data_IF_646821930025
#
_entry.id   IF_646821930025
#
_cell.length_a   1.000
_cell.length_b   1.000
_cell.length_c   1.000
_cell.angle_alpha   90.00
_cell.angle_beta   90.00
_cell.angle_gamma   90.00
#
_symmetry.space_group_name_H-M   'P 1'
#
loop_
_entity.id
_entity.type
_entity.pdbx_description
1 polymer ?
#
# COMPACT_ATOMS: atom_id res chain seq x y z
N UNK A 1 -5.20 18.31 -17.60
CA UNK A 1 -4.94 17.67 -16.59
C UNK A 1 -4.16 17.10 -16.33
N UNK A 2 -3.60 16.88 -14.75
CA UNK A 2 -2.08 16.22 -14.49
C UNK A 2 -1.94 14.86 -13.30
N UNK A 3 -2.04 14.21 -13.66
CA UNK A 3 -1.85 12.69 -12.57
C UNK A 3 -0.80 12.08 -13.01
N UNK A 4 0.15 12.03 -11.24
CA UNK A 4 1.38 11.02 -11.40
C UNK A 4 0.83 9.96 -10.78
N UNK A 5 1.50 8.96 -10.99
CA UNK A 5 1.64 7.77 -9.95
C UNK A 5 3.03 7.42 -8.78
N UNK A 6 2.88 7.13 -8.49
CA UNK A 6 4.08 6.49 -7.23
C UNK A 6 3.25 5.60 -6.85
N UNK A 7 3.97 3.92 -6.86
CA UNK A 7 3.73 2.85 -6.07
C UNK A 7 5.15 2.29 -5.57
N UNK A 8 5.02 2.03 -4.12
CA UNK A 8 6.43 1.93 -3.39
C UNK A 8 6.08 0.75 -2.28
N UNK A 9 6.62 -0.15 -2.04
CA UNK A 9 7.27 -1.09 -1.05
C UNK A 9 7.02 -0.16 0.53
N UNK A 10 6.52 -0.87 1.41
CA UNK A 10 6.06 -0.32 2.92
C UNK A 10 6.68 -0.82 4.39
N UNK A 11 7.84 -1.67 3.93
CA UNK A 11 8.57 -2.66 5.20
C UNK A 11 8.83 -1.82 6.26
N UNK A 12 8.19 -1.89 7.56
CA UNK A 12 8.55 -1.21 8.72
C UNK A 12 9.93 -1.49 9.09
N UNK A 13 10.56 -2.55 8.82
CA UNK A 13 11.73 -2.92 9.20
C UNK A 13 13.36 -1.89 8.40
N UNK A 14 12.81 -1.17 7.92
CA UNK A 14 13.62 -0.19 7.45
C UNK A 14 14.01 0.84 8.04
N UNK A 15 13.16 0.92 9.25
CA UNK A 15 13.93 1.35 10.84
C UNK A 15 14.45 0.54 11.75
N UNK A 16 14.77 -0.93 11.21
CA UNK A 16 14.70 -1.98 12.68
C UNK A 16 15.74 -3.10 12.65
N UNK A 17 15.62 -3.31 10.74
CA UNK A 17 16.91 -4.13 10.37
C UNK A 17 17.53 -3.48 9.82
N UNK A 18 19.14 -4.59 9.23
CA UNK A 18 20.36 -4.01 9.08
C UNK A 18 21.09 -4.74 8.08
N UNK A 19 20.24 -4.08 6.57
CA UNK A 19 21.07 -4.56 5.38
C UNK A 19 22.12 -4.24 5.33
N UNK A 20 23.32 -4.03 4.10
CA UNK A 20 24.16 -4.14 4.01
C UNK A 20 24.38 -2.34 3.65
N UNK A 21 25.37 -1.22 3.93
CA UNK A 21 24.98 0.15 4.66
C UNK A 21 24.75 0.70 2.94
N UNK A 22 25.39 0.14 1.52
CA UNK A 22 25.34 0.57 -0.19
C UNK A 22 23.56 0.48 0.05
N UNK A 23 23.17 -0.81 -0.04
CA UNK A 23 21.60 -0.88 -0.38
C UNK A 23 21.13 -0.26 0.71
N UNK A 24 20.99 0.04 1.76
CA UNK A 24 20.28 0.98 2.68
C UNK A 24 20.26 2.10 1.97
N UNK A 25 21.69 2.93 1.56
CA UNK A 25 21.88 4.78 1.34
C UNK A 25 21.54 4.35 0.09
N UNK A 26 21.37 3.51 -0.86
CA UNK A 26 20.79 3.51 -2.65
C UNK A 26 18.94 3.73 -1.95
N UNK A 27 18.77 2.87 -1.34
CA UNK A 27 16.73 3.16 -1.00
C UNK A 27 16.64 4.46 -0.42
N UNK A 28 17.46 4.61 0.89
CA UNK A 28 17.09 6.13 1.18
C UNK A 28 17.26 7.38 0.31
N UNK A 29 18.04 7.23 -0.84
CA UNK A 29 18.53 8.05 -1.90
C UNK A 29 17.30 8.53 -2.93
N UNK A 30 16.85 6.90 -3.40
CA UNK A 30 15.66 6.88 -4.17
C UNK A 30 14.44 7.52 -3.56
N UNK A 31 13.97 7.47 -2.45
CA UNK A 31 13.14 8.16 -1.73
C UNK A 31 13.13 9.38 -1.49
N UNK A 32 14.32 9.91 -1.45
CA UNK A 32 14.58 11.71 -1.45
C UNK A 32 14.55 12.13 -2.84
N UNK A 33 14.97 11.48 -3.98
CA UNK A 33 15.10 11.84 -5.14
C UNK A 33 13.36 11.78 -5.44
N UNK A 34 12.57 10.75 -5.26
CA UNK A 34 11.24 11.08 -5.34
C UNK A 34 10.20 11.55 -4.40
N UNK A 35 10.70 12.40 -3.12
CA UNK A 35 10.22 13.47 -2.59
C UNK A 35 10.23 14.31 -3.08
N UNK A 36 11.61 14.73 -3.77
CA UNK A 36 11.53 16.22 -4.30
C UNK A 36 10.65 16.42 -5.43
N UNK A 37 10.52 15.35 -6.21
CA UNK A 37 9.88 15.38 -7.61
C UNK A 37 8.60 15.72 -7.65
N UNK A 38 8.02 14.60 -5.91
CA UNK A 38 6.98 15.13 -5.67
C UNK A 38 6.10 16.59 -5.23
N UNK A 39 7.70 17.13 -4.41
CA UNK A 39 7.44 18.51 -3.91
C UNK A 39 7.62 19.12 -5.35
N UNK A 40 8.61 19.25 -6.11
CA UNK A 40 8.32 19.79 -6.91
C UNK A 40 6.99 20.02 -7.96
N UNK A 41 6.20 18.74 -7.88
CA UNK A 41 4.74 18.24 -8.43
C UNK A 41 4.11 19.13 -7.91
N UNK A 42 4.37 19.56 -7.05
CA UNK A 42 3.25 19.99 -5.60
C UNK A 42 1.39 19.44 -6.00
N UNK A 43 1.74 18.39 -5.14
CA UNK A 43 -0.05 18.05 -5.77
C UNK A 43 -1.07 18.54 -4.62
N UNK A 44 -1.75 18.95 -5.56
CA UNK A 44 -3.36 19.21 -5.04
C UNK A 44 -4.21 18.33 -4.10
N UNK A 45 -4.08 17.04 -4.50
CA UNK A 45 -4.70 16.13 -3.88
C UNK A 45 -3.76 14.54 -4.06
N UNK A 46 -3.87 14.00 -3.33
CA UNK A 46 -2.99 12.61 -2.53
C UNK A 46 -4.63 11.74 -2.25
N UNK A 47 -4.59 10.74 -3.30
CA UNK A 47 -5.44 9.38 -3.53
C UNK A 47 -4.19 8.32 -2.69
N UNK A 48 -3.94 7.57 -1.70
CA UNK A 48 -3.28 6.66 -1.32
C UNK A 48 -3.94 5.10 -1.30
N UNK A 49 -3.78 4.47 -1.73
CA UNK A 49 -4.52 2.58 -1.47
C UNK A 49 -3.35 2.12 -0.57
N UNK A 50 -3.57 1.64 0.20
CA UNK A 50 -2.41 0.93 1.28
C UNK A 50 -3.78 0.45 1.92
N UNK A 51 -3.11 -1.53 2.47
CA UNK A 51 -3.72 -2.51 3.15
C UNK A 51 -3.19 -1.70 4.46
N UNK A 52 -3.72 -2.42 5.91
CA UNK A 52 -3.73 -2.26 7.17
C UNK A 52 -3.42 -3.46 7.45
N UNK A 53 -2.49 -3.56 9.08
CA UNK A 53 -1.65 -4.85 9.50
C UNK A 53 -2.53 -4.94 11.08
N UNK A 54 -4.01 -5.39 11.17
CA UNK A 54 -4.74 -5.31 11.63
C UNK A 54 -4.45 -3.85 12.75
N UNK A 55 -3.96 -2.59 12.31
CA UNK A 55 -4.08 -1.72 13.43
C UNK A 55 -5.69 -0.81 13.45
N UNK A 56 -5.89 -0.63 12.74
CA UNK A 56 -7.66 0.00 12.25
C UNK A 56 -8.47 -0.97 11.72
N UNK A 57 -8.43 -2.42 11.21
CA UNK A 57 -8.83 -3.30 10.79
C UNK A 57 -9.17 -4.63 11.03
N UNK A 58 -10.34 -5.11 11.45
CA UNK A 58 -9.95 -6.43 11.67
C UNK A 58 -11.04 -7.01 11.71
N UNK A 59 -11.78 -8.52 12.23
CA UNK A 59 -12.40 -9.09 11.65
C UNK A 59 -13.41 -8.97 12.15
N UNK A 60 -14.02 -8.26 13.35
CA UNK A 60 -15.48 -8.22 13.26
C UNK A 60 -16.17 -7.04 12.69
N UNK A 61 -15.33 -6.39 11.99
CA UNK A 61 -15.67 -5.72 11.24
C UNK A 61 -14.79 -5.64 9.64
N UNK A 62 -14.49 -6.57 8.93
CA UNK A 62 -13.18 -6.57 7.64
C UNK A 62 -14.17 -6.34 6.90
N UNK A 63 -14.04 -4.63 6.25
CA UNK A 63 -14.34 -4.46 4.94
C UNK A 63 -13.75 -5.18 3.53
N UNK A 64 -14.18 -5.10 2.15
CA UNK A 64 -13.11 -5.72 1.21
C UNK A 64 -12.19 -3.99 0.72
N UNK A 65 -12.82 -2.98 1.00
CA UNK A 65 -12.51 -1.44 0.86
C UNK A 65 -12.88 -0.50 1.68
N UNK A 66 -12.40 0.63 1.98
CA UNK A 66 -12.65 1.99 2.83
C UNK A 66 -11.86 2.86 2.50
N UNK A 67 -12.80 3.92 2.95
CA UNK A 67 -12.63 5.02 2.36
C UNK A 67 -12.69 6.04 3.40
N UNK A 68 -11.37 6.75 3.95
CA UNK A 68 -11.55 7.66 5.11
C UNK A 68 -11.91 8.97 4.97
N UNK A 69 -13.01 9.49 5.42
CA UNK A 69 -13.53 11.21 5.26
C UNK A 69 -12.41 11.64 6.45
N UNK A 70 -12.34 11.09 7.43
CA UNK A 70 -10.80 11.34 8.25
C UNK A 70 -10.04 10.10 8.82
N UNK A 71 -8.91 10.44 8.99
CA UNK A 71 -7.75 9.32 9.23
C UNK A 71 -6.96 10.05 10.19
N UNK A 72 -6.04 8.93 11.20
CA UNK A 72 -5.86 9.20 12.02
C UNK A 72 -4.50 8.33 12.08
N UNK A 73 -3.42 8.25 11.96
CA UNK A 73 -2.44 7.46 12.27
C UNK A 73 -1.64 6.88 13.50
N UNK A 74 -1.59 6.00 13.77
CA UNK A 74 -1.42 4.98 15.17
C UNK A 74 -0.30 5.01 15.79
N UNK A 75 0.86 5.76 14.74
CA UNK A 75 1.98 5.85 15.05
C UNK A 75 2.87 4.24 15.15
N UNK A 76 2.66 3.40 14.87
CA UNK A 76 3.03 2.31 14.96
C UNK A 76 4.56 2.46 14.12
N UNK A 77 5.46 1.67 14.61
CA UNK A 77 6.95 1.20 14.12
C UNK A 77 7.47 2.86 14.02
N UNK A 78 7.40 3.93 15.40
CA UNK A 78 7.34 5.05 15.23
C UNK A 78 7.84 6.13 13.93
N UNK A 79 6.86 6.07 13.00
CA UNK A 79 6.89 6.74 11.84
C UNK A 79 5.55 6.94 11.43
N UNK A 80 5.07 8.52 11.72
CA UNK A 80 3.60 9.08 11.66
C UNK A 80 2.85 8.81 12.06
N UNK A 81 2.64 9.82 13.14
CA UNK A 81 1.23 9.98 14.10
C UNK A 81 0.44 10.99 14.29
N UNK A 82 -1.03 11.49 14.80
CA UNK A 82 -1.48 12.26 14.57
C UNK A 82 -2.57 11.94 13.07
N UNK A 83 -3.19 13.32 13.08
CA UNK A 83 -4.42 13.35 11.89
C UNK A 83 -3.79 13.29 10.17
N UNK A 84 -4.32 13.09 9.62
CA UNK A 84 -4.12 12.66 8.17
C UNK A 84 -4.67 14.41 7.30
N UNK A 85 -4.58 14.72 6.67
CA UNK A 85 -4.78 16.17 6.14
C UNK A 85 -6.05 15.99 5.49
N UNK A 86 -7.26 15.10 5.59
CA UNK A 86 -8.45 14.72 4.42
C UNK A 86 -9.50 15.56 3.99
N UNK A 87 -9.21 15.96 3.01
CA UNK A 87 -10.47 16.85 2.34
C UNK A 87 -12.01 16.28 2.37
N UNK A 88 -12.48 16.08 3.68
CA UNK A 88 -13.96 15.52 3.51
C UNK A 88 -14.82 15.57 2.67
N UNK A 89 -14.94 16.57 2.09
CA UNK A 89 -15.77 17.20 1.06
C UNK A 89 -15.65 16.57 -0.02
N UNK A 90 -14.42 16.40 -0.38
CA UNK A 90 -13.98 15.55 -1.89
C UNK A 90 -14.08 14.52 -1.50
N UNK A 91 -13.65 13.61 -0.38
CA UNK A 91 -13.73 11.97 0.16
C UNK A 91 -15.33 11.70 0.18
N UNK A 92 -15.95 12.57 0.41
CA UNK A 92 -17.69 12.33 0.46
C UNK A 92 -18.20 11.94 -1.14
N UNK A 93 -17.65 13.19 -1.87
CA UNK A 93 -17.72 13.39 -3.09
C UNK A 93 -17.48 11.96 -4.11
N UNK A 94 -16.06 11.85 -3.55
CA UNK A 94 -15.81 10.13 -4.18
C UNK A 94 -16.70 9.29 -3.62
N UNK A 95 -16.46 9.16 -2.49
CA UNK A 95 -17.62 8.14 -1.89
C UNK A 95 -18.93 7.84 -2.73
N UNK A 96 -19.55 9.02 -3.50
CA UNK A 96 -20.72 9.01 -3.98
C UNK A 96 -20.86 8.60 -5.17
N UNK A 97 -19.58 9.21 -6.07
CA UNK A 97 -19.07 8.70 -7.38
C UNK A 97 -18.75 6.81 -7.21
N UNK A 98 -18.26 6.48 -6.52
CA UNK A 98 -17.88 5.13 -6.44
C UNK A 98 -19.42 4.27 -6.05
N UNK A 99 -20.02 4.78 -5.19
CA UNK A 99 -21.48 4.03 -5.08
C UNK A 99 -22.52 4.27 -6.68
N UNK A 100 -22.27 5.48 -7.33
CA UNK A 100 -22.79 5.45 -8.39
C UNK A 100 -22.38 5.04 -9.34
N UNK A 101 -21.03 4.47 -9.23
CA UNK A 101 -20.22 3.25 -10.84
C UNK A 101 -20.56 1.97 -10.14
N UNK A 102 -21.30 1.63 -9.02
CA UNK A 102 -21.58 0.07 -8.37
C UNK A 102 -20.51 -0.19 -7.73
N UNK A 103 -19.49 0.25 -6.95
CA UNK A 103 -18.61 0.03 -6.30
C UNK A 103 -18.89 0.24 -4.68
N UNK A 104 -19.28 -1.02 -4.03
CA UNK A 104 -19.75 -0.93 -2.63
C UNK A 104 -18.22 -0.83 -2.01
N UNK A 105 -18.36 0.62 -0.88
CA UNK A 105 -17.10 0.85 -0.29
C UNK A 105 -17.44 1.30 1.15
N UNK A 106 -17.55 0.73 2.36
CA UNK A 106 -17.32 1.54 3.81
C UNK A 106 -16.38 2.65 3.55
N UNK A 107 -17.27 3.61 4.63
CA UNK A 107 -16.72 4.81 4.82
C UNK A 107 -16.23 5.26 6.14
N UNK A 108 -15.51 5.82 6.76
CA UNK A 108 -14.85 5.62 8.26
C UNK A 108 -14.53 6.98 8.48
N UNK A 109 -15.25 7.84 9.01
CA UNK A 109 -15.67 9.22 9.73
C UNK A 109 -14.19 9.59 11.17
N UNK A 110 -13.72 7.66 11.03
CA UNK A 110 -12.30 7.66 12.12
C UNK A 110 -11.45 6.64 11.91
N UNK A 111 -10.97 6.94 10.44
CA UNK A 111 -10.02 5.87 10.21
C UNK A 111 -8.58 5.86 10.68
N UNK A 112 -8.58 4.39 11.43
CA UNK A 112 -7.22 4.08 11.88
C UNK A 112 -6.16 3.92 10.76
N UNK A 113 -5.22 4.62 10.70
CA UNK A 113 -3.78 4.21 9.47
C UNK A 113 -2.66 4.21 9.92
N UNK A 114 -2.23 2.71 9.35
CA UNK A 114 -0.95 2.63 10.07
C UNK A 114 0.38 2.72 9.12
N UNK A 115 1.74 2.40 9.69
CA UNK A 115 2.66 2.48 8.48
C UNK A 115 2.40 2.10 7.35
N UNK A 116 1.83 1.16 6.80
CA UNK A 116 0.79 0.91 4.95
C UNK A 116 0.89 2.19 4.42
N UNK A 117 0.09 3.04 5.43
CA UNK A 117 -0.44 4.37 4.98
C UNK A 117 0.88 5.37 5.16
N UNK A 118 1.25 5.63 6.36
CA UNK A 118 2.10 6.16 6.90
C UNK A 118 3.49 6.27 6.67
N UNK A 119 3.99 5.53 5.93
CA UNK A 119 5.56 5.32 5.18
C UNK A 119 5.93 5.98 4.65
N UNK A 120 4.96 5.60 3.18
CA UNK A 120 4.50 6.73 1.95
C UNK A 120 4.85 7.85 2.08
N UNK A 121 3.78 8.11 3.15
CA UNK A 121 3.40 9.48 3.22
C UNK A 121 4.54 10.55 3.80
N UNK A 122 5.48 9.69 4.61
CA UNK A 122 6.53 10.15 5.73
C UNK A 122 7.58 10.33 4.72
N UNK A 123 8.26 9.43 4.21
CA UNK A 123 9.11 9.25 3.30
C UNK A 123 9.00 10.26 1.67
N UNK A 124 7.87 9.86 0.81
CA UNK A 124 7.31 10.55 -0.12
C UNK A 124 6.73 12.33 0.03
N UNK A 125 5.87 12.07 0.73
CA UNK A 125 5.27 13.56 0.94
C UNK A 125 6.16 14.23 2.19
N UNK A 126 6.91 13.74 3.04
CA UNK A 126 7.36 14.33 3.75
C UNK A 126 6.63 15.02 5.16
N UNK A 127 5.56 14.78 5.39
CA UNK A 127 4.74 15.08 6.06
C UNK A 127 2.84 14.17 6.49
N UNK A 128 2.21 14.03 6.94
CA UNK A 128 0.89 13.80 7.35
C UNK A 128 -0.10 15.05 6.95
N UNK A 129 0.15 15.72 6.65
CA UNK A 129 -0.47 16.94 6.47
C UNK A 129 -0.44 17.95 5.81
N UNK A 130 1.15 17.86 5.08
CA UNK A 130 1.53 18.66 4.10
C UNK A 130 0.51 18.83 2.80
N UNK A 131 -0.11 17.52 2.05
CA UNK A 131 -0.71 17.68 1.01
C UNK A 131 -2.15 16.92 1.18
N UNK A 132 -3.55 17.66 0.81
CA UNK A 132 -4.99 17.08 0.78
C UNK A 132 -4.49 15.32 0.59
N UNK A 133 -5.27 14.60 1.81
CA UNK A 133 -4.93 12.94 1.41
C UNK A 133 -5.82 12.25 1.93
N UNK A 134 -6.85 11.63 0.64
CA UNK A 134 -7.21 10.77 0.48
C UNK A 134 -7.08 9.32 1.10
N UNK A 135 -7.62 8.62 1.84
CA UNK A 135 -6.68 7.22 2.59
C UNK A 135 -7.78 6.56 2.23
N UNK A 136 -7.63 5.26 1.38
CA UNK A 136 -7.96 4.28 0.39
C UNK A 136 -7.69 2.70 1.13
N UNK A 137 -8.01 2.52 2.07
CA UNK A 137 -8.05 1.06 2.28
C UNK A 137 -8.21 -0.34 1.49
N UNK A 138 -7.52 -1.19 1.30
CA UNK A 138 -7.69 -2.50 0.61
C UNK A 138 -7.37 -3.50 1.33
N UNK A 139 -8.08 -4.58 1.42
CA UNK A 139 -8.41 -6.27 2.50
C UNK A 139 -7.08 -6.82 1.63
N UNK A 140 -5.87 -6.76 1.87
CA UNK A 140 -5.02 -7.85 1.56
C UNK A 140 -4.31 -8.83 2.82
N UNK A 141 -4.90 -8.92 3.87
CA UNK A 141 -4.26 -9.76 4.58
C UNK A 141 -5.53 -10.41 5.37
N UNK A 142 -6.67 -9.95 5.67
CA UNK A 142 -7.72 -11.16 6.29
C UNK A 142 -8.51 -11.66 5.50
N UNK A 143 -8.38 -12.91 5.22
CA UNK A 143 -9.47 -13.82 4.39
C UNK A 143 -11.19 -13.50 4.69
N UNK A 144 -11.98 -13.34 3.36
CA UNK A 144 -11.81 -13.75 2.23
C UNK A 144 -11.19 -12.43 1.67
N UNK A 145 -10.14 -12.23 0.51
CA UNK A 145 -9.51 -11.27 -0.16
C UNK A 145 -10.49 -10.56 -1.25
N UNK A 146 -10.60 -9.33 -1.57
CA UNK A 146 -11.27 -8.65 -2.89
C UNK A 146 -10.25 -9.44 -3.87
N UNK A 147 -11.42 -10.07 -5.49
CA UNK A 147 -10.06 -10.11 -6.05
C UNK A 147 -9.38 -8.86 -7.17
N UNK A 148 -8.25 -9.47 -7.30
CA UNK A 148 -7.53 -8.31 -8.23
C UNK A 148 -8.26 -7.60 -9.36
N UNK A 149 -9.44 -8.54 -9.83
CA UNK A 149 -10.44 -7.79 -10.88
C UNK A 149 -11.32 -6.50 -9.97
N UNK A 150 -11.51 -7.03 -8.53
CA UNK A 150 -12.16 -6.15 -7.89
C UNK A 150 -11.30 -4.66 -7.58
N UNK A 151 -9.96 -4.65 -7.34
CA UNK A 151 -9.04 -4.09 -7.33
C UNK A 151 -8.75 -3.35 -8.13
N UNK A 152 -9.14 -3.23 -9.95
CA UNK A 152 -9.28 -2.92 -11.00
C UNK A 152 -10.47 -1.96 -11.11
N UNK A 153 -11.27 -2.55 -10.83
CA UNK A 153 -13.13 -1.71 -11.03
C UNK A 153 -12.58 -1.19 -9.66
N UNK A 154 -12.49 -1.04 -8.46
CA UNK A 154 -12.57 0.27 -7.68
C UNK A 154 -11.27 1.17 -7.95
N UNK A 155 -9.90 0.71 -8.54
CA UNK A 155 -9.00 1.64 -9.01
C UNK A 155 -9.84 2.99 -10.50
N UNK A 156 -10.14 2.25 -11.41
CA UNK A 156 -10.98 2.68 -12.31
C UNK A 156 -11.72 3.80 -11.95
N UNK A 157 -12.92 3.37 -10.88
CA UNK A 157 -13.98 4.34 -10.14
C UNK A 157 -13.16 5.27 -9.86
N UNK A 158 -12.13 4.97 -8.77
CA UNK A 158 -11.57 6.43 -8.32
C UNK A 158 -10.97 6.82 -9.71
N UNK A 159 -10.54 6.61 -10.17
CA UNK A 159 -9.65 7.02 -11.58
C UNK A 159 -10.81 7.85 -12.72
N UNK A 160 -11.81 7.84 -12.73
CA UNK A 160 -13.43 8.42 -13.46
C UNK A 160 -13.61 9.15 -12.30
N UNK A 161 -14.11 9.27 -11.31
CA UNK A 161 -13.87 10.63 -10.43
C UNK A 161 -12.51 11.94 -10.45
N UNK A 162 -11.20 11.27 -10.45
CA UNK A 162 -10.62 11.99 -10.33
C UNK A 162 -10.32 12.50 -11.63
N UNK A 163 -10.58 12.38 -12.81
CA UNK A 163 -10.57 12.68 -14.34
C UNK A 163 -11.97 13.64 -14.11
N UNK A 164 -12.62 13.62 -13.39
CA UNK A 164 -13.79 15.18 -13.56
C UNK A 164 -12.90 16.15 -12.42
N UNK A 165 -11.96 16.06 -11.81
CA UNK A 165 -10.89 17.20 -11.32
C UNK A 165 -10.33 18.05 -11.98
N UNK A 166 -10.14 19.40 -11.88
CA UNK A 166 -8.96 20.02 -12.59
C UNK A 166 -7.70 20.16 -11.63
N UNK A 167 -7.91 18.95 -10.71
CA UNK A 167 -6.38 19.32 -9.64
C UNK A 167 -5.19 18.32 -10.39
N UNK A 168 -4.27 18.73 -9.75
CA UNK A 168 -2.94 17.71 -9.93
C UNK A 168 -2.79 17.05 -8.93
N UNK A 169 -3.51 15.75 -9.23
CA UNK A 169 -3.25 14.15 -8.70
C UNK A 169 -1.92 13.61 -9.01
N UNK A 170 -1.58 12.97 -7.17
CA UNK A 170 -0.73 12.07 -7.17
C UNK A 170 -1.50 10.76 -6.47
N UNK A 171 -1.34 9.72 -7.38
CA UNK A 171 -2.30 8.26 -7.27
C UNK A 171 -0.55 7.32 -6.44
N UNK A 172 -0.79 7.58 -4.98
CA UNK A 172 0.22 6.56 -4.35
C UNK A 172 -0.33 4.87 -4.32
N UNK A 173 0.56 3.68 -4.39
CA UNK A 173 0.03 2.50 -4.34
C UNK A 173 1.42 1.85 -3.05
N UNK A 174 0.80 1.35 -2.22
CA UNK A 174 1.64 1.10 -0.92
C UNK A 174 1.65 -0.25 -0.91
N UNK A 175 2.93 -0.60 -0.42
CA UNK A 175 3.11 -2.69 -0.08
C UNK A 175 4.15 -3.29 -1.16
N UNK A 176 3.71 -4.07 -0.75
CA UNK A 176 4.57 -5.54 -1.76
C UNK A 176 5.99 -5.08 -1.77
N UNK A 177 6.67 -5.95 -2.67
CA UNK A 177 6.14 -7.06 -3.61
C UNK A 177 6.41 -8.65 -2.65
N UNK A 178 6.97 -9.55 -2.97
CA UNK A 178 7.00 -10.93 -2.51
C UNK A 178 7.77 -11.01 -1.24
N UNK A 179 7.13 -11.03 -0.23
CA UNK A 179 7.93 -10.77 0.87
C UNK A 179 6.50 -12.06 2.06
N UNK A 180 6.59 -12.55 3.03
CA UNK A 180 6.23 -13.80 4.25
C UNK A 180 5.91 -13.12 4.94
N UNK A 181 5.32 -12.14 6.09
CA UNK A 181 5.70 -11.70 7.05
C UNK A 181 4.56 -12.71 8.10
N UNK A 182 4.74 -13.18 9.05
CA UNK A 182 4.33 -13.92 10.03
C UNK A 182 2.71 -13.86 10.14
N UNK A 183 2.21 -13.72 9.56
CA UNK A 183 0.71 -13.18 9.51
C UNK A 183 -0.24 -14.38 10.21
N UNK A 184 -0.79 -14.29 11.30
CA UNK A 184 -1.71 -15.14 11.86
C UNK A 184 -3.18 -15.36 11.06
N UNK A 185 -3.32 -16.44 11.04
CA UNK A 185 -4.46 -17.10 9.44
C UNK A 185 -5.83 -17.16 11.12
N UNK A 186 -6.87 -16.88 10.68
CA UNK A 186 -8.31 -17.56 11.32
C UNK A 186 -8.42 -18.75 10.96
N UNK A 187 -8.68 -19.31 11.96
CA UNK A 187 -8.89 -20.71 12.66
C UNK A 187 -7.61 -21.48 12.90
N UNK A 188 -6.60 -21.09 12.52
CA UNK A 188 -5.16 -21.84 12.22
C UNK A 188 -4.40 -20.91 13.85
N UNK A 189 -4.74 -20.72 14.83
CA UNK A 189 -4.02 -20.14 15.91
C UNK A 189 -4.75 -20.23 16.94
N UNK A 190 -4.26 -20.29 18.42
CA UNK A 190 -4.85 -20.21 19.40
C UNK A 190 -5.82 -19.21 19.40
N UNK A 191 -6.94 -19.68 20.55
CA UNK A 191 -8.00 -19.06 20.31
C UNK A 191 -7.88 -17.09 20.79
N UNK A 192 -6.90 -17.17 21.66
CA UNK A 192 -6.58 -15.86 22.12
C UNK A 192 -5.99 -14.69 20.95
N UNK A 193 -5.23 -15.58 19.91
CA UNK A 193 -4.40 -14.89 19.37
C UNK A 193 -5.65 -14.44 18.03
N UNK A 194 -6.90 -15.40 17.61
CA UNK A 194 -7.60 -15.83 16.96
C UNK A 194 -8.71 -14.46 17.29
N UNK A 195 -8.87 -14.08 18.47
CA UNK A 195 -9.98 -13.05 19.05
C UNK A 195 -8.73 -11.50 19.43
N UNK A 196 -7.30 -11.77 19.28
CA UNK A 196 -6.85 -10.09 18.80
C UNK A 196 -6.94 -10.33 17.18
N UNK A 197 -7.38 -10.44 16.86
CA UNK A 197 -7.32 -10.40 15.12
C UNK A 197 -8.86 -9.89 14.90
N UNK A 198 -9.53 -10.53 15.79
CA UNK A 198 -11.05 -10.40 15.67
C UNK A 198 -11.62 -8.82 16.22
N UNK A 199 -11.07 -8.19 17.49
CA UNK A 199 -11.43 -7.56 18.49
C UNK A 199 -9.76 -6.83 19.40
N UNK A 200 -8.51 -6.95 18.69
CA UNK A 200 -7.04 -6.38 18.95
C UNK A 200 -7.09 -5.02 19.15
N UNK A 201 -7.98 -4.17 18.86
CA UNK A 201 -7.72 -2.87 18.96
C UNK A 201 -6.70 -2.14 20.20
N UNK A 202 -6.03 -1.04 19.77
CA UNK A 202 -5.17 -0.36 20.98
C UNK A 202 -4.72 -1.20 21.58
N UNK A 203 -3.68 -2.29 21.46
CA UNK A 203 -3.02 -2.75 21.70
C UNK A 203 -2.22 -1.91 22.87
N UNK A 204 -1.61 -2.73 24.24
CA UNK A 204 -0.63 -1.70 25.20
C UNK A 204 0.51 -1.63 24.38
N UNK A 205 1.02 -0.94 24.96
CA UNK A 205 3.13 -0.62 24.34
C UNK A 205 3.74 -2.26 24.75
N UNK A 206 3.42 -3.08 25.53
CA UNK A 206 3.76 -4.05 25.61
C UNK A 206 3.79 -5.43 24.68
N UNK A 207 2.13 -5.48 24.19
CA UNK A 207 1.92 -6.14 23.55
C UNK A 207 1.87 -5.76 21.68
N UNK A 208 2.30 -4.23 21.78
CA UNK A 208 2.82 -3.74 20.57
C UNK A 208 4.18 -4.01 20.38
N UNK A 209 5.34 -3.98 21.08
CA UNK A 209 6.42 -4.30 21.40
C UNK A 209 6.78 -6.08 21.13
N UNK A 210 6.10 -6.61 21.70
CA UNK A 210 5.73 -8.06 21.95
C UNK A 210 6.07 -8.52 19.92
N UNK A 211 4.93 -8.15 19.73
CA UNK A 211 4.80 -8.16 17.79
C UNK A 211 5.70 -7.38 16.98
N UNK A 212 6.33 -6.70 17.34
CA UNK A 212 7.44 -5.83 16.86
C UNK A 212 8.96 -6.67 16.69
N UNK A 213 9.33 -7.34 18.02
CA UNK A 213 9.80 -8.27 18.00
C UNK A 213 9.95 -9.48 16.81
N UNK A 214 8.83 -10.24 17.57
CA UNK A 214 8.38 -10.91 16.40
C UNK A 214 8.88 -11.10 14.94
N UNK A 215 8.26 -9.55 14.64
CA UNK A 215 8.69 -9.31 13.01
C UNK A 215 9.81 -8.90 12.38
N UNK A 216 10.39 -8.61 13.79
CA UNK A 216 12.19 -7.85 13.81
C UNK A 216 13.31 -9.23 13.82
N UNK A 217 12.46 -10.40 14.06
CA UNK A 217 13.59 -11.79 14.31
C UNK A 217 13.36 -12.53 12.89
N UNK A 218 12.02 -12.39 12.35
CA UNK A 218 11.73 -13.10 11.39
C UNK A 218 12.45 -12.38 10.31
N UNK A 219 12.88 -10.64 9.83
CA UNK A 219 13.82 -10.43 8.73
C UNK A 219 14.94 -10.98 9.63
N UNK A 220 15.53 -11.11 10.88
CA UNK A 220 16.96 -11.70 10.89
C UNK A 220 17.19 -13.30 10.53
N UNK A 221 16.32 -13.82 11.07
CA UNK A 221 16.19 -14.91 10.47
C UNK A 221 16.38 -15.54 9.36
N UNK A 222 15.56 -15.06 8.14
CA UNK A 222 16.03 -14.83 6.65
C UNK A 222 17.05 -14.27 6.63
N UNK A 223 17.95 -12.89 6.62
CA UNK A 223 18.75 -12.85 6.28
C UNK A 223 20.01 -13.83 7.19
N UNK A 224 19.53 -14.42 8.02
CA UNK A 224 20.61 -16.13 7.85
C UNK A 224 20.42 -17.23 7.34
N UNK A 225 19.46 -16.85 6.75
CA UNK A 225 19.03 -18.04 5.74
C UNK A 225 18.13 -18.96 5.77
N UNK A 226 17.50 -18.44 7.05
CA UNK A 226 16.47 -19.56 7.92
C UNK A 226 15.07 -20.25 7.02
N UNK A 227 14.75 -21.29 7.20
CA UNK A 227 13.21 -21.48 6.01
C UNK A 227 12.33 -21.38 7.79
N UNK A 228 11.60 -19.96 7.91
CA UNK A 228 10.90 -20.19 8.78
C UNK A 228 9.72 -19.61 8.05
N UNK A 229 10.07 -18.70 6.68
CA UNK A 229 8.68 -18.38 5.96
C UNK A 229 9.07 -18.29 4.63
N UNK A 230 8.38 -18.04 3.54
CA UNK A 230 8.69 -18.04 2.19
C UNK A 230 9.28 -17.39 1.93
N UNK A 231 10.21 -17.71 1.13
CA UNK A 231 11.58 -16.92 0.91
C UNK A 231 11.07 -15.25 -0.49
N UNK A 232 11.58 -14.19 -0.72
CA UNK A 232 11.77 -13.54 -1.52
C UNK A 232 11.88 -14.16 -2.96
N UNK A 233 10.75 -13.73 -3.51
CA UNK A 233 11.26 -14.00 -5.07
C UNK A 233 11.05 -13.24 -6.18
N UNK A 234 12.98 -13.23 -6.36
CA UNK A 234 12.71 -11.98 -7.68
C UNK A 234 12.44 -11.99 -8.87
N UNK A 235 12.39 -13.17 -9.34
CA UNK A 235 11.64 -13.40 -10.52
C UNK A 235 10.29 -12.98 -11.02
N UNK A 236 9.89 -13.20 -9.68
CA UNK A 236 8.20 -12.98 -10.03
C UNK A 236 7.84 -11.71 -9.84
N UNK A 237 8.60 -10.62 -8.68
CA UNK A 237 9.11 -9.35 -8.90
C UNK A 237 8.79 -8.85 -9.82
N UNK A 238 10.43 -9.02 -11.06
CA UNK A 238 10.72 -8.77 -12.26
C UNK A 238 9.09 -8.79 -13.10
N UNK A 239 9.23 -10.11 -12.98
CA UNK A 239 8.03 -10.09 -14.09
C UNK A 239 6.65 -9.10 -13.80
N UNK A 240 6.54 -9.21 -12.07
CA UNK A 240 5.10 -8.46 -11.62
C UNK A 240 5.60 -6.79 -12.15
N UNK A 241 6.87 -6.71 -11.94
CA UNK A 241 6.87 -4.69 -12.00
C UNK A 241 7.13 -4.87 -13.69
N UNK A 242 7.24 -5.70 -15.05
CA UNK A 242 7.50 -5.45 -16.10
C UNK A 242 5.65 -5.48 -16.64
N UNK A 243 4.58 -6.19 -15.98
CA UNK A 243 3.37 -6.39 -16.25
C UNK A 243 2.46 -5.01 -15.92
N UNK A 244 3.34 -4.41 -14.61
CA UNK A 244 2.90 -2.72 -14.61
C UNK A 244 3.74 -1.92 -15.11
N UNK A 245 4.57 -1.82 -15.15
CA UNK A 245 5.35 -0.49 -16.60
C UNK A 245 4.57 -1.00 -18.19
N UNK A 246 4.17 -1.72 -18.27
CA UNK A 246 3.70 -2.22 -19.77
C UNK A 246 2.18 -1.58 -20.06
N UNK A 247 1.42 -1.28 -18.86
CA UNK A 247 -0.08 -1.16 -18.92
C UNK A 247 -1.15 -2.16 -19.61
N UNK A 248 -0.22 -3.37 -18.91
CA UNK A 248 -1.25 -4.68 -18.97
C UNK A 248 -2.49 -4.88 -17.67
N UNK A 249 -3.31 -4.35 -17.88
CA UNK A 249 -4.31 -4.21 -16.90
C UNK A 249 -5.00 -5.44 -16.99
N UNK A 250 -4.74 -6.00 -17.84
CA UNK A 250 -6.16 -7.42 -17.96
C UNK A 250 -5.35 -8.37 -17.46
N UNK A 251 -4.19 -8.38 -17.38
CA UNK A 251 -3.15 -9.59 -16.99
C UNK A 251 -2.86 -9.52 -15.09
N UNK A 252 -2.91 -7.61 -14.90
CA UNK A 252 -2.93 -7.94 -13.42
C UNK A 252 -4.53 -8.14 -12.97
N UNK A 253 -5.54 -8.38 -13.63
CA UNK A 253 -6.78 -8.42 -13.09
C UNK A 253 -6.87 -9.82 -13.33
N UNK A 254 -6.67 -10.79 -14.13
CA UNK A 254 -6.28 -12.36 -13.75
C UNK A 254 -5.47 -12.97 -12.70
N UNK A 255 -4.57 -11.98 -11.83
CA UNK A 255 -3.60 -12.82 -10.97
C UNK A 255 -4.86 -13.12 -9.93
N UNK A 256 -4.81 -14.16 -9.52
CA UNK A 256 -5.26 -15.10 -7.87
C UNK A 256 -4.69 -14.83 -7.05
N UNK A 257 -5.60 -15.11 -6.15
CA UNK A 257 -5.17 -14.96 -4.58
C UNK A 257 -4.04 -15.74 -4.09
N UNK A 258 -4.77 -17.40 -5.01
CA UNK A 258 -3.72 -18.88 -4.61
C UNK A 258 -2.63 -18.45 -5.18
N UNK A 259 -2.04 -18.06 -7.06
CA UNK A 259 -0.89 -17.62 -7.52
C UNK A 259 -0.29 -16.58 -7.04
N UNK A 260 -0.88 -15.83 -6.49
CA UNK A 260 -0.06 -14.70 -5.44
C UNK A 260 0.32 -15.14 -4.36
N UNK A 261 -0.02 -15.97 -3.40
CA UNK A 261 0.37 -16.43 -2.19
C UNK A 261 1.65 -17.36 -2.71
N UNK A 262 1.49 -18.58 -3.64
CA UNK A 262 2.63 -19.22 -3.74
C UNK A 262 3.71 -18.77 -4.24
N UNK A 263 3.69 -17.70 -4.88
CA UNK A 263 4.90 -16.63 -5.93
C UNK A 263 5.31 -15.77 -4.60
N UNK A 264 4.59 -15.22 -4.43
CA UNK A 264 4.78 -13.78 -3.78
C UNK A 264 4.65 -13.84 -2.09
N UNK A 265 4.49 -14.88 -1.61
CA UNK A 265 3.88 -15.15 0.11
C UNK A 265 2.62 -14.48 0.83
N UNK A 266 2.40 -14.84 1.83
CA UNK A 266 1.15 -13.98 2.09
C UNK A 266 0.83 -12.36 2.22
N UNK A 267 2.32 -11.91 2.52
CA UNK A 267 2.25 -10.40 2.26
C UNK A 267 2.56 -9.88 0.86
N UNK A 268 2.66 -10.64 -0.18
CA UNK A 268 2.43 -10.58 -1.80
C UNK A 268 0.97 -9.58 -1.77
N UNK A 269 0.05 -10.25 -1.00
CA UNK A 269 -1.34 -9.81 -1.55
C UNK A 269 -1.59 -8.35 -1.44
N UNK A 270 -0.53 -7.47 -1.08
CA UNK A 270 -0.70 -5.71 -1.31
C UNK A 270 -0.27 -5.41 -2.75
N UNK A 271 -0.27 -6.04 -3.33
CA UNK A 271 -0.28 -5.67 -5.11
C UNK A 271 -1.37 -5.25 -5.21
N UNK A 272 -2.73 -5.64 -4.90
CA UNK A 272 -3.61 -4.77 -4.82
C UNK A 272 -3.85 -3.64 -5.11
N UNK A 273 -3.24 -3.12 -4.22
CA UNK A 273 -3.07 -1.12 -4.12
C UNK A 273 -2.21 -0.67 -5.18
N UNK A 274 -1.08 -1.13 -5.51
CA UNK A 274 -0.38 -1.36 -6.81
C UNK A 274 -1.69 -1.21 -7.90
N UNK A 275 -2.02 -2.46 -8.09
CA UNK A 275 -3.66 -2.64 -8.98
C UNK A 275 -4.53 -1.84 -9.21
N UNK A 276 -4.78 -1.52 -7.67
CA UNK A 276 -5.93 0.16 -8.07
C UNK A 276 -5.10 1.15 -8.67
N UNK A 277 -3.70 1.69 -8.10
CA UNK A 277 -3.42 2.78 -8.15
C UNK A 277 -2.90 2.87 -9.65
N UNK A 278 -2.76 1.69 -10.64
CA UNK A 278 -2.46 1.72 -11.84
C UNK A 278 -3.26 1.35 -12.93
N UNK A 279 -5.05 1.18 -12.28
CA UNK A 279 -5.82 1.15 -13.07
C UNK A 279 -7.14 1.95 -12.88
N UNK A 280 -6.32 3.34 -11.74
CA UNK A 280 -6.96 4.79 -11.99
C UNK A 280 -6.47 5.16 -12.54
N UNK A 281 -4.70 4.96 -12.74
CA UNK A 281 -3.84 5.49 -13.74
C UNK A 281 -4.47 5.39 -15.11
N UNK A 282 -4.76 4.35 -15.45
CA UNK A 282 -5.58 3.76 -16.55
C UNK A 282 -6.31 4.26 -17.25
N UNK A 283 -7.35 5.02 -16.47
CA UNK A 283 -8.39 5.86 -17.37
C UNK A 283 -7.64 7.32 -17.82
N UNK A 284 -6.64 7.69 -18.14
CA UNK A 284 -6.25 8.84 -18.50
C UNK A 284 -5.49 8.22 -19.96
N UNK A 285 -5.55 7.12 -20.09
CA UNK A 285 -4.95 6.90 -21.24
C UNK A 285 -3.70 6.07 -20.76
N UNK A 286 -2.81 5.55 -22.15
CA UNK A 286 -1.45 4.72 -21.87
C UNK A 286 -0.87 5.68 -21.45
N UNK A 287 0.12 5.12 -20.40
CA UNK A 287 1.54 5.63 -19.21
C UNK A 287 2.35 5.44 -19.68
N UNK A 288 3.33 6.15 -19.74
CA UNK A 288 4.93 5.34 -19.22
C UNK A 288 5.11 5.72 -17.95
N UNK A 289 5.72 4.43 -17.78
CA UNK A 289 6.53 3.91 -16.31
C UNK A 289 7.74 4.07 -16.43
N UNK A 290 8.23 4.57 -14.76
CA UNK A 290 9.67 3.89 -14.83
C UNK A 290 10.02 3.26 -13.51
N UNK A 291 10.17 2.52 -13.43
CA UNK A 291 11.32 1.76 -12.50
C UNK A 291 12.48 2.31 -11.80
N UNK A 292 12.56 2.80 -10.78
CA UNK A 292 13.98 3.83 -9.83
C UNK A 292 14.48 2.85 -9.09
N UNK A 293 13.84 1.83 -8.76
CA UNK A 293 14.35 0.30 -7.84
C UNK A 293 13.62 -1.07 -7.50
N UNK A 294 14.54 -1.81 -7.57
CA UNK A 294 14.64 -3.10 -7.56
C UNK A 294 15.27 -3.45 -6.51
N UNK A 295 15.34 -4.11 -5.25
CA UNK A 295 15.91 -5.16 -5.04
C UNK A 295 15.45 -6.15 -3.36
N UNK A 296 15.46 -7.58 -3.75
CA UNK A 296 15.35 -8.44 -2.70
C UNK A 296 16.03 -8.21 -1.59
N UNK A 297 15.43 -7.63 -0.10
CA UNK A 297 16.22 -6.98 0.93
C UNK A 297 15.35 -7.88 2.12
N UNK A 298 16.57 -9.17 2.45
CA UNK A 298 16.00 -9.93 3.52
C UNK A 298 15.96 -9.50 4.98
N UNK A 299 16.56 -8.21 5.30
CA UNK A 299 16.75 -8.04 6.50
C UNK A 299 15.78 -7.13 6.52
N UNK A 300 14.96 -6.98 5.58
CA UNK A 300 13.60 -6.07 5.53
C UNK A 300 12.49 -6.62 5.06
N UNK A 301 12.99 -7.85 4.78
CA UNK A 301 11.58 -9.11 4.36
C UNK A 301 11.04 -8.80 3.13
N UNK A 302 11.36 -8.62 2.51
CA UNK A 302 10.88 -7.55 0.81
C UNK A 302 11.83 -7.08 0.22
N UNK A 303 11.00 -7.97 -0.98
CA UNK A 303 11.09 -7.23 -2.35
C UNK A 303 10.76 -5.70 -2.45
N UNK A 304 11.97 -4.94 -2.16
CA UNK A 304 11.66 -3.69 -2.36
C UNK A 304 11.71 -3.17 -3.73
N UNK A 305 10.78 -2.40 -3.77
CA UNK A 305 10.45 -1.66 -5.34
C UNK A 305 9.61 -0.51 -4.95
N UNK A 306 10.37 0.47 -6.21
CA UNK A 306 10.06 2.14 -6.23
C UNK A 306 9.60 2.08 -7.57
N UNK A 307 8.03 2.21 -8.05
CA UNK A 307 7.78 2.59 -9.74
C UNK A 307 7.26 3.68 -9.64
N UNK A 308 7.35 5.03 -10.45
CA UNK A 308 6.39 6.00 -11.15
C UNK A 308 5.84 5.71 -12.48
N UNK A 309 4.83 6.62 -12.46
CA UNK A 309 3.97 6.16 -13.94
C UNK A 309 3.44 7.28 -13.93
N UNK A 310 3.17 8.31 -15.27
CA UNK A 310 2.24 9.37 -15.49
C UNK A 310 1.90 9.35 -17.03
N UNK A 311 0.57 9.53 -17.55
CA UNK A 311 0.15 9.18 -19.14
C UNK A 311 1.28 9.84 -19.96
N UNK A 312 1.21 9.51 -21.14
CA UNK A 312 2.09 9.68 -22.26
C UNK A 312 1.66 11.51 -22.89
N UNK A 313 -0.21 11.38 -22.71
CA UNK A 313 -0.77 12.22 -23.52
C UNK A 313 -1.04 13.55 -22.29
N UNK A 314 -0.55 14.16 -21.59
CA UNK A 314 -1.61 15.27 -20.76
C UNK A 314 -2.57 16.29 -21.54
N UNK A 315 -3.52 15.66 -21.51
CA UNK A 315 -4.59 16.09 -22.04
C UNK A 315 -5.13 17.56 -21.59
N UNK A 316 -4.79 18.55 -21.94
CA UNK A 316 -4.64 19.68 -21.59
C UNK A 316 -3.23 20.48 -21.11
N UNK A 317 -3.04 21.00 -22.25
CA UNK A 317 -1.98 22.19 -21.91
C UNK A 317 -2.50 23.39 -22.64
#
# INVERSE_FOLDING_TARGET
MTVKLICTSHTPLMGFGSPPEATEKHVRQVFHQLAEQIKAYDPQLIVIFAPDHFNGFFYDLMPAFCVGVRANAVGDWDIGKGPLNVPENTAKDLISALYDSGIDVVHSWRMQVDHGFTQPLMLLCQGLQRYPTIPIFINCAAKPLPTCRRAVALGRAVGQFLFTTDQRVLLLGSGGLSHDPPIPQMGQVPPEVEEGLIAGRNPTKEVRQKRQTRVIEVGKSLARGENIVAPLNPQWDDELLRIFCSGDIQRLASLTEGGIAIQGGKGGQEIRCWIAAFAALSVYGEYKAQRHYYQPIKEWLAGMAMVSAQPVTQIGA
#
